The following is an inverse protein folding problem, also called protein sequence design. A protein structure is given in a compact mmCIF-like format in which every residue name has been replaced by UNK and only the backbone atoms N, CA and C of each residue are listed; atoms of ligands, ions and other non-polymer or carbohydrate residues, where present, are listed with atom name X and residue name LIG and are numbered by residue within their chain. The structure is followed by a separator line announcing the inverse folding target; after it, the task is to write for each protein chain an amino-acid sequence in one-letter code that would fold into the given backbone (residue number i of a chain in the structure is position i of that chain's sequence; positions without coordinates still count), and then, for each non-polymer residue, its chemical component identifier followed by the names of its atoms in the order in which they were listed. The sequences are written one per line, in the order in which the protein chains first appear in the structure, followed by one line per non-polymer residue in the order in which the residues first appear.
data_IF_203098443130
#
_entry.id   IF_203098443130
#
_cell.length_a   1.000
_cell.length_b   1.000
_cell.length_c   1.000
_cell.angle_alpha   90.00
_cell.angle_beta   90.00
_cell.angle_gamma   90.00
#
_symmetry.space_group_name_H-M   'P 1'
#
loop_
_entity.id
_entity.type
_entity.pdbx_description
1 polymer ?
#
# COMPACT_ATOMS: atom_id res chain seq x y z
N UNK A 1 -22.65 10.69 -20.08
CA UNK A 1 -21.66 10.03 -19.32
C UNK A 1 -21.07 10.65 -17.45
N UNK A 2 -22.92 10.08 -17.00
CA UNK A 2 -22.66 10.97 -15.87
C UNK A 2 -22.17 10.04 -14.29
N UNK A 3 -21.21 10.19 -14.30
CA UNK A 3 -20.79 10.17 -12.49
C UNK A 3 -19.68 9.56 -12.69
N UNK A 4 -18.98 9.39 -11.54
CA UNK A 4 -17.56 8.27 -11.19
C UNK A 4 -16.51 9.37 -11.60
N UNK A 5 -15.74 8.62 -11.35
CA UNK A 5 -14.21 9.17 -11.83
C UNK A 5 -13.90 9.81 -13.00
N UNK A 6 -15.01 9.71 -13.86
CA UNK A 6 -15.06 10.14 -15.37
C UNK A 6 -14.96 11.27 -15.39
N UNK A 7 -15.83 12.38 -14.34
CA UNK A 7 -15.66 13.84 -14.33
C UNK A 7 -14.44 14.18 -13.71
N UNK A 8 -13.59 13.47 -12.89
CA UNK A 8 -12.43 14.09 -12.51
C UNK A 8 -11.40 13.77 -13.68
N UNK A 9 -11.03 13.13 -14.46
CA UNK A 9 -10.58 12.65 -15.43
C UNK A 9 -10.60 13.94 -16.56
N UNK A 10 -12.01 14.50 -16.52
CA UNK A 10 -12.44 15.12 -17.91
C UNK A 10 -12.00 17.04 -16.99
N UNK A 11 -11.58 16.99 -16.06
CA UNK A 11 -11.74 18.05 -15.01
C UNK A 11 -10.40 19.30 -16.00
N UNK A 12 -10.33 20.45 -16.16
CA UNK A 12 -8.75 21.45 -16.42
C UNK A 12 -7.99 21.22 -16.12
N UNK A 13 -8.19 20.57 -14.68
CA UNK A 13 -6.88 20.40 -13.98
C UNK A 13 -5.56 19.45 -14.33
N UNK A 14 -6.55 18.77 -14.86
CA UNK A 14 -5.86 17.06 -15.52
C UNK A 14 -5.91 17.14 -16.71
N UNK A 15 -5.66 18.33 -17.55
CA UNK A 15 -6.10 18.35 -19.16
C UNK A 15 -4.65 18.23 -20.06
N UNK A 16 -3.39 18.33 -18.94
CA UNK A 16 -2.16 17.71 -19.27
C UNK A 16 -1.77 16.30 -19.00
N UNK A 17 -2.63 15.76 -18.63
CA UNK A 17 -2.53 14.46 -18.12
C UNK A 17 -3.32 13.05 -19.14
N UNK A 18 -2.25 12.29 -19.99
CA UNK A 18 -2.41 11.19 -20.59
C UNK A 18 -2.87 10.24 -19.87
N UNK A 19 -4.17 9.74 -19.23
CA UNK A 19 -4.53 8.94 -18.64
C UNK A 19 -3.96 7.60 -19.29
N UNK A 20 -4.04 7.08 -20.67
CA UNK A 20 -3.48 6.21 -21.22
C UNK A 20 -1.61 5.98 -21.04
N UNK A 21 -1.23 6.80 -20.90
CA UNK A 21 0.17 6.83 -20.41
C UNK A 21 0.87 6.12 -19.49
N UNK A 22 -0.84 7.04 -18.02
CA UNK A 22 -0.56 6.44 -16.64
C UNK A 22 -0.64 5.02 -16.11
N UNK A 23 -2.03 4.16 -17.20
CA UNK A 23 -2.02 2.88 -16.66
C UNK A 23 -1.52 1.78 -17.40
N UNK A 24 -0.28 2.48 -18.82
CA UNK A 24 0.34 2.15 -19.45
C UNK A 24 2.03 2.11 -18.77
N UNK A 25 1.83 3.17 -17.48
CA UNK A 25 3.12 3.28 -16.93
C UNK A 25 4.51 3.52 -17.56
N UNK A 26 4.03 4.18 -18.91
CA UNK A 26 5.00 4.95 -19.97
C UNK A 26 6.25 5.52 -19.42
N UNK A 27 6.07 6.72 -18.76
CA UNK A 27 6.81 7.72 -18.28
C UNK A 27 7.20 7.91 -16.77
N UNK A 28 7.97 7.63 -16.02
CA UNK A 28 9.26 7.78 -14.84
C UNK A 28 8.06 8.85 -13.84
N UNK A 29 7.62 8.11 -12.29
CA UNK A 29 7.43 9.02 -11.50
C UNK A 29 7.74 10.37 -11.47
N UNK A 30 7.68 11.04 -11.26
CA UNK A 30 8.27 12.38 -10.80
C UNK A 30 9.29 12.49 -9.81
N UNK A 31 9.72 11.55 -8.63
CA UNK A 31 10.03 11.56 -7.76
C UNK A 31 10.99 9.77 -8.07
N UNK A 32 11.76 9.24 -8.46
CA UNK A 32 12.20 8.08 -8.42
C UNK A 32 13.01 7.67 -7.11
N UNK A 33 12.25 6.50 -6.30
CA UNK A 33 13.36 6.10 -5.05
C UNK A 33 14.57 5.89 -5.15
N UNK A 34 15.50 6.41 -4.39
CA UNK A 34 17.11 6.22 -4.49
C UNK A 34 17.88 4.25 -3.96
N UNK A 35 17.20 3.32 -4.03
CA UNK A 35 16.95 2.12 -3.98
C UNK A 35 18.50 1.33 -4.65
N UNK A 36 18.84 1.39 -3.03
CA UNK A 36 20.25 0.85 -3.58
C UNK A 36 20.81 -0.58 -3.42
N UNK A 37 19.68 -1.71 -3.05
CA UNK A 37 20.05 -3.30 -2.69
C UNK A 37 18.30 -3.48 -2.46
N UNK A 38 18.28 -4.79 -2.47
CA UNK A 38 16.97 -5.66 -2.22
C UNK A 38 17.09 -5.75 -0.85
N UNK A 39 16.05 -5.68 -0.27
CA UNK A 39 15.66 -5.10 1.33
C UNK A 39 15.82 -3.79 1.40
N UNK A 40 16.62 -2.84 0.29
CA UNK A 40 16.56 -1.30 0.96
C UNK A 40 15.29 -0.84 1.35
N UNK A 41 14.93 -0.39 2.75
CA UNK A 41 13.91 0.34 3.56
C UNK A 41 14.30 1.90 3.52
N UNK A 42 15.05 2.48 3.00
CA UNK A 42 15.43 3.68 3.65
C UNK A 42 14.02 5.13 3.18
N UNK A 43 13.34 4.66 2.43
CA UNK A 43 12.17 5.69 2.39
C UNK A 43 11.21 5.16 3.31
N UNK A 44 11.59 4.73 4.65
CA UNK A 44 10.28 4.37 5.43
C UNK A 44 11.03 4.57 6.95
N UNK A 45 10.13 4.71 7.96
CA UNK A 45 10.57 5.50 8.87
C UNK A 45 11.41 4.15 9.79
N UNK A 46 12.23 4.38 10.77
CA UNK A 46 12.76 3.35 11.61
C UNK A 46 10.78 2.99 12.82
N UNK A 47 10.67 2.17 13.28
CA UNK A 47 9.86 1.91 14.29
C UNK A 47 10.84 1.47 15.61
N UNK A 48 10.55 1.50 16.64
CA UNK A 48 11.22 0.82 17.68
C UNK A 48 11.00 -0.45 17.83
N UNK A 49 12.06 -1.28 17.82
CA UNK A 49 11.99 -2.39 17.76
C UNK A 49 10.88 -3.34 19.03
N UNK A 50 10.35 -3.97 18.77
CA UNK A 50 8.95 -4.54 19.45
C UNK A 50 9.47 -6.44 19.84
N UNK A 51 10.79 -6.49 20.92
CA UNK A 51 10.92 -7.05 21.80
C UNK A 51 10.26 -8.46 22.00
N UNK A 52 8.75 -7.93 22.16
CA UNK A 52 7.89 -8.92 22.33
C UNK A 52 7.51 -9.30 23.89
N UNK A 53 8.41 -8.51 24.62
CA UNK A 53 8.18 -8.35 25.92
C UNK A 53 6.82 -7.95 26.55
N UNK A 54 5.83 -8.71 27.22
CA UNK A 54 4.74 -8.06 27.27
C UNK A 54 3.31 -8.21 26.27
N UNK A 55 3.41 -9.13 25.76
CA UNK A 55 2.61 -9.68 24.89
C UNK A 55 2.51 -11.10 25.92
N UNK A 56 0.74 -10.92 25.51
CA UNK A 56 -0.13 -12.30 26.57
C UNK A 56 0.63 -13.44 25.34
N UNK A 57 0.35 -14.94 25.84
CA UNK A 57 0.23 -15.92 24.73
C UNK A 57 -0.95 -16.13 24.83
N UNK A 58 -0.73 -16.60 22.76
CA UNK A 58 -1.93 -16.85 22.29
C UNK A 58 -2.64 -18.64 22.77
N UNK A 59 -3.51 -18.51 23.50
CA UNK A 59 -4.05 -19.17 24.05
C UNK A 59 -4.84 -20.09 23.53
N UNK A 60 -5.36 -21.28 23.52
CA UNK A 60 -6.08 -22.39 22.88
C UNK A 60 -7.72 -22.19 22.87
N UNK A 61 -7.83 -21.22 23.46
CA UNK A 61 -9.26 -20.26 23.83
C UNK A 61 -9.20 -19.32 22.57
N UNK A 62 -8.37 -18.49 22.50
CA UNK A 62 -8.19 -17.84 21.13
C UNK A 62 -8.13 -18.36 19.96
N UNK A 63 -7.15 -19.43 19.55
CA UNK A 63 -7.05 -20.13 18.57
C UNK A 63 -8.85 -20.37 18.23
N UNK A 64 -9.51 -21.31 18.99
CA UNK A 64 -10.73 -21.68 18.72
C UNK A 64 -11.74 -20.33 18.28
N UNK A 65 -11.57 -19.55 18.99
CA UNK A 65 -12.27 -18.03 18.89
C UNK A 65 -11.40 -17.71 17.29
N UNK A 66 -10.64 -17.33 16.95
CA UNK A 66 -10.21 -16.62 16.11
C UNK A 66 -9.66 -17.11 15.07
N UNK A 67 -8.11 -18.18 15.05
CA UNK A 67 -8.33 -19.15 13.62
C UNK A 67 -9.03 -19.37 12.59
N UNK A 68 -10.19 -19.02 12.61
CA UNK A 68 -11.24 -19.55 11.57
C UNK A 68 -11.32 -17.87 10.63
N UNK A 69 -11.06 -16.97 11.25
CA UNK A 69 -11.18 -15.43 10.78
C UNK A 69 -9.90 -15.62 9.93
N UNK A 70 -8.76 -16.48 9.66
CA UNK A 70 -7.78 -16.51 8.46
C UNK A 70 -7.75 -17.65 7.93
N UNK A 71 -9.06 -18.50 7.26
CA UNK A 71 -8.72 -20.06 7.22
C UNK A 71 -8.70 -19.68 5.45
N UNK A 72 -9.33 -18.63 4.88
CA UNK A 72 -8.64 -18.49 3.60
C UNK A 72 -7.87 -17.14 3.58
N UNK A 73 -6.33 -16.58 4.55
CA UNK A 73 -5.16 -15.90 4.39
C UNK A 73 -4.43 -16.88 3.54
#
# INVERSE_FOLDING_TARGET
MSGGAALVKDHPFFRTVDWGDVISRRNPGPIIPPVRYPGDAQCFDAYPEDDGEGHDEYTADMARQYDHCFDDF
#
